data_IF_498052620723
#
_entry.id   IF_498052620723
#
_cell.length_a   1.000
_cell.length_b   1.000
_cell.length_c   1.000
_cell.angle_alpha   90.00
_cell.angle_beta   90.00
_cell.angle_gamma   90.00
#
_symmetry.space_group_name_H-M   'P 1'
#
loop_
_entity.id
_entity.type
_entity.pdbx_description
1 polymer ?
#
# COMPACT_ATOMS: atom_id res chain seq x y z
N UNK A 1 -13.14 31.99 -3.15
CA UNK A 1 -13.64 31.57 -4.06
C UNK A 1 -14.13 30.21 -3.20
N UNK A 2 -15.66 29.56 -3.82
CA UNK A 2 -16.00 28.46 -3.60
C UNK A 2 -15.54 26.94 -4.13
N UNK A 3 -14.94 26.02 -3.51
CA UNK A 3 -14.79 24.81 -4.44
C UNK A 3 -15.38 23.82 -4.18
N UNK A 4 -16.03 23.43 -4.94
CA UNK A 4 -16.79 21.75 -4.88
C UNK A 4 -16.17 21.27 -4.74
N UNK A 5 -15.98 20.14 -3.89
CA UNK A 5 -15.23 18.78 -3.73
C UNK A 5 -16.16 18.17 -4.15
N UNK A 6 -16.25 16.75 -4.52
CA UNK A 6 -16.31 15.20 -4.30
C UNK A 6 -15.66 14.36 -3.80
N UNK A 7 -15.66 13.83 -2.80
CA UNK A 7 -14.95 13.34 -2.16
C UNK A 7 -15.67 11.58 -2.33
N UNK A 8 -14.75 10.65 -2.66
CA UNK A 8 -14.54 9.16 -2.35
C UNK A 8 -14.17 8.64 -1.04
N UNK A 9 -14.88 8.22 -0.35
CA UNK A 9 -14.24 7.61 0.74
C UNK A 9 -14.14 6.01 0.61
N UNK A 10 -13.00 5.56 0.78
CA UNK A 10 -12.24 3.74 1.14
C UNK A 10 -12.28 4.13 3.09
N UNK A 11 -13.14 3.12 3.12
CA UNK A 11 -12.50 2.13 4.67
C UNK A 11 -11.49 1.41 4.26
N UNK A 12 -10.77 1.29 5.11
CA UNK A 12 -9.28 -0.44 5.00
C UNK A 12 -9.00 -0.29 4.08
N UNK A 13 -8.21 0.30 3.83
CA UNK A 13 -7.29 -0.05 2.21
C UNK A 13 -6.08 -0.31 2.70
N UNK A 14 -5.23 -1.50 2.28
CA UNK A 14 -4.13 -1.90 2.89
C UNK A 14 -2.97 -1.38 2.24
N UNK A 15 -3.23 -1.03 0.97
CA UNK A 15 -2.51 -1.02 -0.16
C UNK A 15 -3.08 -0.21 -1.13
N UNK A 16 -2.64 1.33 -1.61
CA UNK A 16 -2.70 2.37 -2.57
C UNK A 16 -3.18 1.81 -4.01
N UNK A 17 -2.96 0.43 -4.24
CA UNK A 17 -2.89 -0.57 -5.78
C UNK A 17 -4.11 -1.20 -5.15
N UNK A 18 -5.11 -1.04 -4.29
CA UNK A 18 -6.67 -1.51 -4.18
C UNK A 18 -7.53 -0.55 -4.29
N UNK A 19 -7.15 0.56 -4.33
CA UNK A 19 -8.53 1.74 -3.84
C UNK A 19 -9.00 2.20 -5.15
N UNK A 20 -8.73 1.54 -6.83
CA UNK A 20 -9.28 1.44 -7.99
C UNK A 20 -9.34 -0.24 -8.44
N UNK A 21 -10.50 -0.83 -8.65
CA UNK A 21 -11.26 -0.70 -9.33
C UNK A 21 -12.25 -0.74 -8.20
N UNK A 22 -11.94 -0.58 -6.75
CA UNK A 22 -12.66 -1.06 -5.71
C UNK A 22 -14.27 0.30 -5.63
N UNK A 23 -15.07 -0.26 -5.54
CA UNK A 23 -16.61 0.54 -5.32
C UNK A 23 -16.17 1.28 -3.99
N UNK A 24 -16.13 2.89 -3.73
CA UNK A 24 -15.74 3.63 -2.49
C UNK A 24 -17.00 3.15 -1.35
N UNK A 25 -16.77 3.38 -0.42
CA UNK A 25 -17.22 3.03 0.93
C UNK A 25 -18.73 4.27 1.09
N UNK A 26 -18.51 5.42 0.78
CA UNK A 26 -19.14 6.51 0.70
C UNK A 26 -18.72 7.58 -0.23
N UNK A 27 -19.74 8.39 -0.77
CA UNK A 27 -19.07 9.27 -1.64
C UNK A 27 -19.88 10.55 -0.99
N UNK A 28 -19.20 11.75 -0.78
CA UNK A 28 -20.09 12.70 -0.59
C UNK A 28 -19.45 14.43 -1.49
N UNK A 29 -20.57 14.95 -1.84
CA UNK A 29 -19.92 16.04 -2.37
C UNK A 29 -20.28 17.60 -0.84
N UNK A 30 -19.16 17.89 -1.20
CA UNK A 30 -19.28 19.62 -0.07
C UNK A 30 -18.41 20.42 -0.54
N UNK A 31 -18.43 21.83 0.07
CA UNK A 31 -18.38 22.97 -0.74
C UNK A 31 -17.16 23.45 0.54
N UNK A 32 -16.10 24.12 0.17
CA UNK A 32 -15.41 24.51 1.07
C UNK A 32 -15.35 26.03 0.52
N UNK A 33 -15.51 27.16 1.55
CA UNK A 33 -15.49 28.89 1.16
C UNK A 33 -14.28 28.86 1.49
N UNK A 34 -13.34 29.56 0.59
CA UNK A 34 -12.13 30.39 1.12
C UNK A 34 -11.88 31.70 0.71
N UNK A 35 -11.30 32.43 1.10
CA UNK A 35 -10.80 33.28 0.69
C UNK A 35 -9.27 33.49 0.02
N UNK A 36 -8.50 32.76 -0.05
CA UNK A 36 -7.82 32.53 -0.42
C UNK A 36 -7.10 30.92 -0.73
N UNK A 37 -6.30 30.48 -1.49
CA UNK A 37 -5.86 29.17 -2.05
C UNK A 37 -4.64 28.78 -0.32
N UNK A 38 -4.45 29.48 0.29
CA UNK A 38 -3.17 29.69 2.00
C UNK A 38 -4.61 28.37 2.63
N UNK A 39 -3.73 27.42 3.12
CA UNK A 39 -4.64 26.00 4.01
C UNK A 39 -5.47 25.62 3.62
N UNK A 40 -5.60 25.32 1.93
CA UNK A 40 -6.46 24.31 1.04
C UNK A 40 -6.32 22.91 2.04
N UNK A 41 -5.56 22.88 2.12
CA UNK A 41 -4.96 20.84 2.54
C UNK A 41 -5.92 21.13 4.10
N UNK A 42 -5.90 21.68 4.64
CA UNK A 42 -5.78 21.84 6.11
C UNK A 42 -7.78 22.14 6.39
N UNK A 43 -8.00 22.59 5.46
CA UNK A 43 -9.13 22.90 5.63
C UNK A 43 -10.01 21.71 4.90
N UNK A 44 -9.73 21.06 3.96
CA UNK A 44 -10.26 19.94 2.91
C UNK A 44 -9.92 18.43 4.74
N UNK A 45 -9.38 18.35 4.89
CA UNK A 45 -8.78 17.23 6.32
C UNK A 45 -10.08 17.36 7.39
N UNK A 46 -10.53 19.29 7.92
CA UNK A 46 -11.08 19.73 8.77
C UNK A 46 -12.54 19.38 8.20
N UNK A 47 -12.86 19.23 6.96
CA UNK A 47 -14.16 19.34 6.00
C UNK A 47 -14.56 17.95 6.03
N UNK A 48 -13.47 17.00 5.55
CA UNK A 48 -13.36 15.75 5.46
C UNK A 48 -13.98 15.05 7.00
N UNK A 49 -13.58 15.50 7.98
CA UNK A 49 -13.75 14.46 9.64
C UNK A 49 -15.06 14.90 9.67
N UNK A 50 -15.77 16.12 9.84
CA UNK A 50 -16.73 16.65 9.65
C UNK A 50 -18.29 16.45 9.21
N UNK A 51 -18.22 16.05 7.51
CA UNK A 51 -18.29 15.33 6.47
C UNK A 51 -18.76 13.55 6.90
N UNK A 52 -17.82 12.69 7.31
CA UNK A 52 -17.67 11.67 7.54
C UNK A 52 -17.38 11.23 8.78
N UNK A 53 -17.89 11.99 10.06
CA UNK A 53 -17.91 11.73 11.68
C UNK A 53 -18.20 10.46 12.19
N UNK A 54 -19.13 9.64 11.64
CA UNK A 54 -19.07 8.37 12.29
C UNK A 54 -18.24 7.44 11.89
N UNK A 55 -17.26 7.19 10.87
CA UNK A 55 -16.65 6.79 10.08
C UNK A 55 -14.89 7.06 10.18
N UNK A 56 -14.37 8.36 10.60
CA UNK A 56 -13.20 8.71 11.06
C UNK A 56 -13.06 8.73 12.36
N UNK A 57 -12.42 8.42 13.10
CA UNK A 57 -11.53 8.70 14.39
C UNK A 57 -10.92 9.53 14.70
N UNK A 58 -10.80 10.49 15.80
CA UNK A 58 -9.80 11.57 15.96
C UNK A 58 -8.17 10.83 16.26
N UNK A 59 -8.31 10.13 16.06
CA UNK A 59 -6.69 9.83 15.90
C UNK A 59 -6.74 8.73 14.39
N UNK A 60 -7.36 8.66 13.90
CA UNK A 60 -6.99 8.27 12.27
C UNK A 60 -6.19 8.98 11.50
N UNK A 61 -5.33 8.66 11.02
CA UNK A 61 -4.86 9.50 9.83
C UNK A 61 -5.10 9.05 8.47
N UNK A 62 -5.76 10.28 7.85
CA UNK A 62 -6.32 10.63 6.64
C UNK A 62 -5.56 10.63 5.48
N UNK A 63 -5.82 9.55 4.70
CA UNK A 63 -4.87 10.19 3.42
C UNK A 63 -5.72 10.09 1.87
N UNK A 64 -4.99 11.43 1.33
CA UNK A 64 -5.92 12.05 0.20
C UNK A 64 -5.29 12.13 -1.02
N UNK A 65 -5.75 11.93 -2.11
CA UNK A 65 -5.57 11.30 -3.11
C UNK A 65 -5.91 12.26 -4.70
N UNK A 66 -5.61 12.37 -5.79
CA UNK A 66 -6.30 12.81 -6.91
C UNK A 66 -5.99 11.63 -7.95
N UNK A 67 -6.73 12.16 -8.96
CA UNK A 67 -6.45 11.19 -10.11
C UNK A 67 -5.99 12.31 -11.45
N UNK A 68 -4.41 12.04 -11.63
CA UNK A 68 -3.70 12.82 -12.62
C UNK A 68 -4.20 12.71 -14.11
N UNK A 69 -3.76 13.01 -14.85
CA UNK A 69 -3.34 12.66 -16.51
C UNK A 69 -3.24 11.26 -16.99
N UNK A 70 -2.41 10.90 -16.24
CA UNK A 70 -1.75 9.32 -17.01
C UNK A 70 -2.80 8.45 -16.07
N UNK A 71 -3.92 8.87 -15.27
CA UNK A 71 -4.68 7.41 -14.41
C UNK A 71 -3.77 7.56 -13.23
N UNK A 72 -2.90 7.61 -12.72
CA UNK A 72 -2.48 7.78 -11.44
C UNK A 72 -3.06 8.41 -10.42
N UNK A 73 -2.56 7.93 -9.17
CA UNK A 73 -3.33 7.97 -8.10
C UNK A 73 -2.63 8.66 -7.28
N UNK A 74 -2.46 9.66 -7.24
CA UNK A 74 -1.57 10.58 -6.66
C UNK A 74 -1.68 11.12 -5.16
N UNK A 75 -0.87 10.73 -3.93
CA UNK A 75 -0.93 11.04 -3.10
C UNK A 75 -0.86 12.96 -2.58
N UNK A 76 -1.45 13.76 -1.94
CA UNK A 76 -1.11 15.12 -1.45
C UNK A 76 -1.36 15.20 -0.34
N UNK A 77 -0.33 16.01 0.62
CA UNK A 77 -0.47 16.05 1.92
C UNK A 77 0.00 17.68 2.40
N UNK A 78 0.35 18.14 0.79
CA UNK A 78 0.23 20.00 1.71
C UNK A 78 -0.26 20.81 1.10
N UNK A 79 0.01 21.68 1.22
CA UNK A 79 -1.16 22.92 0.38
C UNK A 79 -0.92 23.09 -1.13
N UNK A 80 0.61 22.99 -1.04
CA UNK A 80 1.00 22.96 -2.27
C UNK A 80 0.64 22.56 -3.52
N UNK A 81 0.68 21.00 -3.03
CA UNK A 81 0.18 19.52 -3.68
C UNK A 81 -1.06 19.81 -4.06
N UNK A 82 -2.38 20.13 -3.08
CA UNK A 82 -3.63 20.13 -2.87
C UNK A 82 -3.81 21.23 -3.98
N UNK A 83 -3.18 22.68 -3.93
CA UNK A 83 -3.79 23.86 -4.93
C UNK A 83 -3.08 23.13 -6.46
N UNK A 84 -2.11 22.53 -6.70
CA UNK A 84 -1.48 22.28 -7.97
C UNK A 84 -2.67 21.00 -8.41
N UNK A 85 -2.97 19.74 -7.55
CA UNK A 85 -4.44 18.86 -7.97
C UNK A 85 -5.37 19.88 -8.47
N UNK A 86 -6.14 20.59 -7.73
CA UNK A 86 -7.48 21.55 -8.10
C UNK A 86 -7.00 22.07 -9.29
N UNK A 87 -6.19 22.65 -9.46
CA UNK A 87 -5.71 23.85 -10.56
C UNK A 87 -5.80 22.73 -12.35
N UNK A 88 -5.26 21.37 -11.95
CA UNK A 88 -5.10 20.59 -13.13
C UNK A 88 -6.28 20.17 -13.61
N UNK A 89 -7.23 19.75 -12.22
CA UNK A 89 -8.82 18.96 -12.29
C UNK A 89 -9.43 20.51 -12.99
N UNK A 90 -9.52 21.92 -12.55
CA UNK A 90 -9.99 22.90 -13.56
C UNK A 90 -9.37 22.58 -14.74
N UNK A 91 -8.53 22.60 -15.27
CA UNK A 91 -8.09 23.26 -16.71
C UNK A 91 -8.87 22.10 -16.97
N UNK A 92 -8.49 20.63 -16.80
CA UNK A 92 -9.47 19.71 -17.66
C UNK A 92 -10.70 19.85 -18.08
N UNK A 93 -11.52 20.53 -16.91
CA UNK A 93 -12.96 20.75 -17.21
C UNK A 93 -13.56 21.59 -17.90
N UNK A 94 -12.56 22.56 -18.55
CA UNK A 94 -12.61 23.97 -18.94
C UNK A 94 -13.23 23.64 -20.21
N UNK A 95 -13.77 22.74 -21.04
CA UNK A 95 -14.55 22.75 -21.84
C UNK A 95 -16.49 22.74 -22.01
N UNK A 96 -16.87 23.17 -20.84
CA UNK A 96 -18.37 23.35 -20.21
C UNK A 96 -18.84 24.54 -19.40
N UNK A 97 -19.27 25.30 -20.10
CA UNK A 97 -19.79 26.75 -19.52
C UNK A 97 -19.03 27.80 -18.78
N UNK A 98 -19.12 28.75 -18.66
CA UNK A 98 -17.92 30.03 -18.11
C UNK A 98 -18.84 30.54 -16.58
N UNK A 99 -19.16 29.69 -15.86
CA UNK A 99 -20.00 30.29 -14.59
C UNK A 99 -19.89 28.93 -13.41
N UNK A 100 -19.55 28.14 -13.26
CA UNK A 100 -19.21 26.96 -12.39
C UNK A 100 -18.51 26.68 -11.51
N UNK A 101 -18.52 26.80 -9.68
CA UNK A 101 -17.39 26.42 -9.06
C UNK A 101 -16.50 25.33 -9.65
N UNK A 102 -15.19 25.29 -9.20
CA UNK A 102 -14.17 24.49 -9.56
C UNK A 102 -14.75 23.41 -8.66
N UNK A 103 -14.93 22.08 -9.59
CA UNK A 103 -15.27 20.41 -9.39
C UNK A 103 -13.76 20.60 -9.30
N UNK A 104 -13.66 20.07 -7.69
CA UNK A 104 -12.24 19.04 -7.28
C UNK A 104 -12.43 18.03 -6.69
N UNK A 105 -12.05 16.69 -7.53
CA UNK A 105 -12.75 15.37 -7.11
C UNK A 105 -11.44 14.36 -5.97
N UNK A 106 -11.69 14.14 -4.75
CA UNK A 106 -10.56 13.39 -4.18
C UNK A 106 -10.62 12.24 -3.31
N UNK A 107 -10.43 11.27 -3.53
CA UNK A 107 -9.96 10.10 -3.13
C UNK A 107 -9.21 10.11 -1.89
N UNK A 108 -10.15 8.79 -0.57
CA UNK A 108 -9.86 9.74 0.60
C UNK A 108 -9.72 8.30 1.30
N UNK A 109 -8.36 7.30 2.11
CA UNK A 109 -8.53 6.62 2.84
C UNK A 109 -7.85 6.75 4.66
N UNK A 110 -8.38 6.19 5.29
CA UNK A 110 -7.77 6.43 6.82
C UNK A 110 -7.42 5.19 7.19
N UNK A 111 -5.77 5.32 7.59
CA UNK A 111 -5.25 4.64 8.33
C UNK A 111 -5.35 4.53 10.37
N UNK A 112 -6.42 3.34 10.27
CA UNK A 112 -6.62 3.49 11.29
C UNK A 112 -5.99 3.38 12.98
N UNK A 113 -5.11 4.33 13.76
CA UNK A 113 -4.38 4.44 14.35
C UNK A 113 -4.43 2.78 15.20
N UNK A 114 -5.19 2.06 15.42
CA UNK A 114 -5.51 1.00 16.71
C UNK A 114 -4.85 -0.76 15.26
N UNK A 115 -4.86 0.26 13.75
CA UNK A 115 -4.87 -1.29 13.20
C UNK A 115 -2.98 -1.84 12.89
N UNK A 116 -2.95 -2.67 13.43
CA UNK A 116 -1.35 -3.17 12.85
C UNK A 116 -1.27 -2.81 11.51
N UNK A 117 -0.19 -1.66 11.63
CA UNK A 117 0.25 -1.19 10.41
C UNK A 117 1.14 -2.32 9.52
N UNK A 118 0.52 -2.81 8.29
CA UNK A 118 1.18 -3.78 7.37
C UNK A 118 3.20 -3.28 7.07
N UNK A 119 3.40 -1.73 7.70
CA UNK A 119 4.70 -2.15 7.73
C UNK A 119 5.42 -2.74 8.86
N UNK A 120 4.80 -3.61 9.67
CA UNK A 120 5.29 -4.81 10.20
C UNK A 120 4.89 -5.58 9.22
N UNK A 121 5.31 -6.30 8.35
CA UNK A 121 5.24 -7.19 7.91
C UNK A 121 5.08 -8.54 8.48
N UNK A 122 3.94 -9.24 8.99
CA UNK A 122 4.06 -10.46 10.18
C UNK A 122 4.57 -11.12 9.80
N UNK A 123 6.05 -11.58 9.91
CA UNK A 123 6.86 -12.97 9.53
C UNK A 123 6.51 -14.13 8.74
N UNK A 124 6.08 -14.04 7.27
CA UNK A 124 5.41 -15.10 6.91
C UNK A 124 6.06 -16.33 6.45
N UNK A 125 5.15 -17.21 7.06
CA UNK A 125 5.69 -18.57 6.99
C UNK A 125 5.87 -19.10 5.55
N UNK A 126 6.99 -19.43 5.14
CA UNK A 126 7.09 -20.57 4.14
C UNK A 126 6.54 -21.77 3.69
N UNK A 127 5.30 -21.92 3.80
CA UNK A 127 4.57 -23.44 3.62
C UNK A 127 5.47 -24.22 2.90
N UNK A 128 5.56 -25.83 3.21
CA UNK A 128 6.61 -26.73 2.04
C UNK A 128 7.97 -26.49 2.40
N UNK A 129 8.37 -26.01 3.23
CA UNK A 129 10.05 -25.72 3.08
C UNK A 129 9.70 -25.64 4.62
N UNK A 130 11.70 -26.49 5.35
CA UNK A 130 11.81 -26.44 5.90
C UNK A 130 13.28 -25.67 6.38
N UNK A 131 13.74 -25.19 7.06
CA UNK A 131 15.20 -24.56 7.67
C UNK A 131 16.25 -25.87 7.60
N UNK A 132 17.22 -26.08 6.33
CA UNK A 132 18.23 -27.27 6.88
C UNK A 132 19.25 -26.89 7.96
N UNK A 133 19.63 -26.02 8.59
CA UNK A 133 20.16 -25.67 9.76
C UNK A 133 19.41 -26.25 11.14
N UNK A 134 18.17 -25.71 11.20
CA UNK A 134 17.30 -25.98 12.45
C UNK A 134 16.28 -26.94 12.47
N UNK A 135 15.80 -27.90 10.97
CA UNK A 135 14.77 -28.23 10.68
C UNK A 135 13.26 -28.01 11.68
N UNK A 136 13.09 -26.38 11.60
CA UNK A 136 11.80 -25.24 11.62
C UNK A 136 11.31 -25.00 10.91
N UNK A 137 10.21 -25.00 10.44
CA UNK A 137 9.67 -24.32 9.61
C UNK A 137 10.47 -22.81 9.77
N UNK A 138 10.32 -22.12 7.92
CA UNK A 138 10.89 -21.07 8.09
C UNK A 138 9.87 -19.68 8.36
N UNK A 139 10.06 -18.68 9.12
CA UNK A 139 9.42 -17.48 9.32
C UNK A 139 10.09 -16.43 8.77
N UNK A 140 9.36 -15.65 7.88
CA UNK A 140 10.10 -14.31 7.07
C UNK A 140 10.89 -14.50 6.40
N UNK A 141 12.27 -14.73 6.56
CA UNK A 141 12.93 -14.54 5.72
C UNK A 141 13.35 -15.98 5.01
N UNK A 142 13.33 -16.12 3.59
CA UNK A 142 14.03 -17.68 3.36
C UNK A 142 15.34 -17.52 2.46
N UNK A 143 16.32 -17.92 2.66
CA UNK A 143 17.25 -17.68 2.18
C UNK A 143 17.80 -19.37 1.55
N UNK A 144 17.40 -19.57 0.17
CA UNK A 144 17.80 -20.47 -0.88
C UNK A 144 19.13 -20.36 -0.95
N UNK A 145 20.07 -21.72 -1.00
CA UNK A 145 21.84 -21.63 -1.44
C UNK A 145 21.01 -21.59 -3.13
N UNK A 146 22.09 -20.59 -3.94
CA UNK A 146 21.90 -21.29 -5.37
C UNK A 146 22.53 -22.22 -5.76
N UNK A 147 23.69 -23.08 -5.21
CA UNK A 147 24.26 -23.97 -5.25
C UNK A 147 23.98 -25.19 -5.37
N UNK A 148 23.60 -25.12 -4.20
CA UNK A 148 22.82 -26.84 -3.31
C UNK A 148 21.53 -26.92 -3.50
N UNK A 149 21.19 -28.03 -4.76
CA UNK A 149 19.63 -28.21 -4.22
C UNK A 149 18.63 -28.67 -3.16
N UNK A 150 18.18 -27.60 -3.28
CA UNK A 150 16.77 -27.89 -2.27
C UNK A 150 17.67 -27.71 -0.37
N UNK A 151 18.19 -26.64 -0.99
CA UNK A 151 18.83 -26.35 0.62
C UNK A 151 18.63 -24.87 1.00
N UNK A 152 17.79 -24.65 2.31
CA UNK A 152 17.03 -23.44 2.69
C UNK A 152 17.30 -23.40 4.00
N UNK A 153 17.99 -22.04 4.38
CA UNK A 153 18.03 -20.99 5.68
C UNK A 153 16.58 -20.41 6.13
N UNK A 154 16.60 -20.42 7.52
CA UNK A 154 15.55 -19.26 8.20
C UNK A 154 16.98 -18.06 8.30
N UNK A 155 16.62 -16.75 8.48
CA UNK A 155 17.13 -15.67 8.91
C UNK A 155 18.57 -16.00 10.05
N UNK A 156 18.08 -16.73 10.91
CA UNK A 156 18.59 -17.00 11.93
C UNK A 156 20.12 -18.10 11.26
N UNK A 157 19.24 -19.49 10.90
CA UNK A 157 20.61 -20.27 10.42
C UNK A 157 21.65 -19.81 9.72
N UNK A 158 20.82 -18.34 8.59
CA UNK A 158 21.93 -17.41 8.06
C UNK A 158 23.12 -16.80 8.70
N UNK A 159 22.75 -16.28 9.79
CA UNK A 159 23.38 -15.18 10.72
C UNK A 159 24.41 -16.07 11.64
N UNK A 160 24.34 -17.50 11.66
CA UNK A 160 25.32 -18.39 11.94
C UNK A 160 26.09 -18.57 11.06
N UNK A 161 25.94 -17.97 10.09
CA UNK A 161 26.95 -18.81 8.99
C UNK A 161 26.95 -20.01 8.51
N UNK A 162 26.19 -20.92 9.27
CA UNK A 162 25.15 -21.82 8.37
C UNK A 162 25.74 -21.88 7.09
N UNK A 163 26.48 -22.91 6.09
CA UNK A 163 26.70 -22.77 4.84
C UNK A 163 27.24 -21.92 4.72
N UNK A 164 28.13 -20.81 4.59
CA UNK A 164 28.66 -19.90 4.28
C UNK A 164 29.49 -20.05 2.68
N UNK A 165 29.39 -21.29 2.21
CA UNK A 165 30.45 -21.37 1.21
C UNK A 165 29.85 -21.11 -0.47
N UNK A 166 28.30 -21.01 -0.51
CA UNK A 166 27.90 -20.85 -1.35
C UNK A 166 26.91 -19.69 -1.23
N UNK A 167 26.48 -18.78 -2.13
CA UNK A 167 25.31 -17.64 -2.22
C UNK A 167 24.46 -18.15 -1.57
N UNK A 168 23.25 -17.27 -1.92
CA UNK A 168 22.01 -17.31 -1.21
C UNK A 168 20.88 -16.39 -1.71
N UNK A 169 19.93 -16.87 -2.55
CA UNK A 169 18.73 -15.71 -2.87
C UNK A 169 17.64 -15.90 -1.85
N UNK A 170 17.29 -14.16 -1.34
CA UNK A 170 15.94 -14.16 -0.09
C UNK A 170 15.25 -13.66 -1.34
N UNK A 171 14.34 -15.03 0.07
CA UNK A 171 12.55 -14.28 -0.53
C UNK A 171 11.90 -14.29 0.91
N UNK A 172 11.08 -12.69 0.47
CA UNK A 172 11.06 -12.18 1.88
C UNK A 172 9.14 -12.53 1.55
N UNK A 173 8.95 -13.17 0.62
CA UNK A 173 7.20 -13.48 0.95
C UNK A 173 7.06 -15.02 0.25
N UNK A 174 5.72 -15.76 0.66
CA UNK A 174 6.37 -17.27 -0.08
C UNK A 174 5.56 -17.31 -1.22
N UNK A 175 6.52 -18.15 -2.27
CA UNK A 175 6.12 -18.21 -3.72
C UNK A 175 4.88 -18.97 -3.85
N UNK A 176 3.34 -18.75 -4.17
CA UNK A 176 2.72 -19.60 -4.47
C UNK A 176 3.11 -20.58 -5.30
N UNK A 177 3.67 -21.81 -5.34
CA UNK A 177 3.80 -22.51 -6.36
C UNK A 177 2.74 -22.96 -6.87
N UNK A 178 2.26 -22.80 -7.99
CA UNK A 178 1.64 -23.24 -9.18
C UNK A 178 2.02 -24.59 -8.93
N UNK A 179 1.16 -25.23 -8.78
CA UNK A 179 1.78 -27.16 -8.95
C UNK A 179 1.25 -27.46 -9.91
N UNK A 180 2.60 -27.97 -10.55
CA UNK A 180 2.42 -28.97 -11.73
C UNK A 180 3.42 -30.07 -11.67
N UNK A 181 3.64 -31.33 -11.02
CA UNK A 181 4.35 -32.15 -10.86
C UNK A 181 5.96 -32.43 -11.15
N UNK A 182 6.36 -32.24 -9.63
CA UNK A 182 7.60 -33.52 -9.88
C UNK A 182 7.67 -33.67 -8.29
N UNK A 183 7.11 -34.84 -8.02
CA UNK A 183 7.33 -35.22 -7.07
C UNK A 183 8.05 -36.46 -8.16
N UNK A 184 9.02 -37.20 -7.08
CA UNK A 184 10.10 -38.07 -7.40
C UNK A 184 11.19 -37.91 -8.04
N UNK A 185 12.75 -37.16 -7.76
CA UNK A 185 13.32 -38.61 -7.75
C UNK A 185 14.42 -38.46 -6.71
N UNK A 186 14.90 -39.18 -5.59
CA UNK A 186 16.17 -39.25 -5.14
C UNK A 186 17.51 -38.96 -5.46
N UNK A 187 18.36 -38.21 -5.21
CA UNK A 187 19.59 -38.88 -5.31
C UNK A 187 20.32 -37.57 -4.31
N UNK A 188 20.61 -37.62 -3.27
CA UNK A 188 21.03 -36.87 -2.14
C UNK A 188 23.10 -36.92 -2.49
N UNK A 189 23.24 -35.69 -3.32
CA UNK A 189 24.59 -35.08 -3.56
C UNK A 189 24.99 -34.71 -2.06
N UNK A 190 25.63 -35.29 -0.75
CA UNK A 190 25.47 -34.73 0.33
C UNK A 190 26.30 -34.00 0.27
N UNK A 191 26.71 -32.73 0.30
CA UNK A 191 27.76 -31.94 0.66
C UNK A 191 28.50 -32.13 2.01
N UNK A 192 29.56 -32.60 2.14
CA UNK A 192 29.97 -33.27 3.37
C UNK A 192 30.44 -31.42 3.84
N UNK A 193 29.77 -31.46 5.14
CA UNK A 193 29.90 -30.14 6.29
C UNK A 193 31.52 -30.47 6.42
#
# INVERSE_FOLDING_TARGET
>A
MNIQIKCYFYENCPNLSSLIPRQPSEIRRFTIATKSSANLYKKICEKIRVAYGSLIEQNDEIKTYWIDEENDLVCFSTDEEANFAMEMQTAISSSKNMSSSPLFKIYVSIKRANEPSPSSEEPQIHPGVMCDGCNGSIIGTRNRCTVCPDFDLCAECKNKDVHKEHEFIVFNKPVQQICSHLSQNKKRRTCKL
#
